data_IF_914563269091
#
_entry.id   IF_914563269091
#
_cell.length_a   1.000
_cell.length_b   1.000
_cell.length_c   1.000
_cell.angle_alpha   90.00
_cell.angle_beta   90.00
_cell.angle_gamma   90.00
#
_symmetry.space_group_name_H-M   'P 1'
#
loop_
_entity.id
_entity.type
_entity.pdbx_description
1 polymer ?
#
# COMPACT_ATOMS: atom_id res chain seq x y z
N UNK A 1 -24.64 10.68 -35.99
CA UNK A 1 -23.74 11.43 -35.49
C UNK A 1 -23.31 12.56 -34.38
N UNK A 2 -22.56 12.83 -34.28
CA UNK A 2 -22.67 13.77 -32.68
C UNK A 2 -22.60 15.19 -32.86
N UNK A 3 -23.34 16.20 -32.58
CA UNK A 3 -23.36 17.10 -33.02
C UNK A 3 -22.08 17.77 -32.88
N UNK A 4 -21.61 18.76 -34.12
CA UNK A 4 -20.72 19.66 -34.21
C UNK A 4 -19.05 18.65 -34.38
N UNK A 5 -18.84 17.36 -34.56
CA UNK A 5 -18.52 16.55 -34.68
C UNK A 5 -17.90 16.10 -36.25
N UNK A 6 -16.52 16.31 -36.88
CA UNK A 6 -16.14 15.70 -38.11
C UNK A 6 -15.71 14.10 -38.20
N UNK A 7 -16.59 13.69 -39.04
CA UNK A 7 -16.54 12.02 -39.22
C UNK A 7 -16.06 11.61 -40.55
N UNK A 8 -15.17 12.22 -41.29
CA UNK A 8 -14.83 11.83 -42.79
C UNK A 8 -13.76 11.34 -42.54
N UNK A 9 -12.72 11.21 -41.77
CA UNK A 9 -11.41 10.52 -41.41
C UNK A 9 -11.22 9.62 -40.70
N UNK A 10 -12.39 9.93 -39.20
CA UNK A 10 -11.82 9.22 -38.06
C UNK A 10 -13.38 8.64 -37.32
N UNK A 11 -13.61 7.75 -36.76
CA UNK A 11 -14.83 7.49 -36.16
C UNK A 11 -14.93 8.07 -34.61
N UNK A 12 -16.09 9.08 -34.58
CA UNK A 12 -16.44 9.92 -33.46
C UNK A 12 -16.79 8.25 -31.70
N UNK A 13 -15.05 8.70 -30.48
CA UNK A 13 -15.44 7.75 -29.74
C UNK A 13 -15.92 8.18 -28.53
N UNK A 14 -15.95 9.44 -28.25
CA UNK A 14 -16.27 10.40 -27.19
C UNK A 14 -17.48 10.05 -26.54
N UNK A 15 -17.67 10.09 -24.73
CA UNK A 15 -18.14 9.54 -24.45
C UNK A 15 -19.56 10.30 -24.13
N UNK A 16 -19.36 11.40 -24.85
CA UNK A 16 -20.35 12.62 -24.37
C UNK A 16 -20.56 13.37 -25.11
N UNK A 17 -21.92 14.08 -25.73
CA UNK A 17 -22.36 14.67 -26.84
C UNK A 17 -24.11 14.60 -26.97
N UNK A 18 -24.10 15.58 -27.97
CA UNK A 18 -25.85 15.43 -28.57
C UNK A 18 -25.49 14.41 -30.01
N UNK A 19 -26.57 13.27 -30.11
CA UNK A 19 -26.74 12.62 -31.07
C UNK A 19 -27.57 13.61 -32.44
N UNK A 20 -26.96 13.45 -33.43
CA UNK A 20 -27.60 14.60 -34.75
C UNK A 20 -27.66 13.77 -36.17
N UNK A 21 -28.60 13.98 -36.91
CA UNK A 21 -28.43 13.32 -38.89
C UNK A 21 -28.64 11.99 -38.20
N UNK A 22 -29.45 11.22 -36.91
CA UNK A 22 -29.87 9.96 -37.39
C UNK A 22 -31.74 10.16 -37.71
N UNK A 23 -31.79 8.89 -38.72
CA UNK A 23 -33.26 8.83 -39.48
C UNK A 23 -34.40 9.68 -38.10
N UNK A 24 -35.14 10.20 -39.19
CA UNK A 24 -36.49 10.23 -38.34
C UNK A 24 -37.45 8.93 -38.28
N UNK A 25 -37.91 9.28 -36.89
CA UNK A 25 -39.35 8.20 -36.71
C UNK A 25 -40.12 7.76 -38.10
N UNK A 26 -40.24 6.33 -38.91
CA UNK A 26 -40.96 6.61 -39.86
C UNK A 26 -40.29 6.46 -41.20
N UNK A 27 -38.92 6.50 -41.40
CA UNK A 27 -38.02 7.09 -42.09
C UNK A 27 -37.75 5.99 -42.93
N UNK A 28 -38.36 5.58 -44.65
CA UNK A 28 -38.08 4.35 -45.04
C UNK A 28 -36.61 4.37 -45.72
N UNK A 29 -36.05 3.32 -45.70
CA UNK A 29 -36.03 1.70 -45.22
C UNK A 29 -35.75 1.50 -43.92
N UNK A 30 -35.57 1.85 -42.67
CA UNK A 30 -34.89 1.36 -42.07
C UNK A 30 -35.60 1.26 -40.53
N UNK A 31 -35.97 1.92 -40.14
CA UNK A 31 -36.57 2.01 -38.64
C UNK A 31 -37.48 3.09 -38.27
N UNK A 32 -38.45 2.78 -36.78
CA UNK A 32 -38.98 3.85 -36.51
C UNK A 32 -38.34 4.61 -35.21
N UNK A 33 -36.85 3.92 -34.80
CA UNK A 33 -35.99 4.94 -33.67
C UNK A 33 -35.63 6.48 -34.65
N UNK A 34 -35.46 7.08 -33.88
CA UNK A 34 -34.64 8.56 -33.98
C UNK A 34 -34.63 8.64 -32.83
N UNK A 35 -32.85 8.85 -32.86
CA UNK A 35 -32.11 8.94 -31.78
C UNK A 35 -31.53 10.73 -31.64
N UNK A 36 -32.11 11.57 -32.58
CA UNK A 36 -31.97 12.88 -32.28
C UNK A 36 -32.31 13.52 -31.19
N UNK A 37 -30.77 14.52 -30.82
CA UNK A 37 -31.38 15.47 -29.70
C UNK A 37 -31.08 14.84 -28.67
N UNK A 38 -30.80 13.70 -28.29
CA UNK A 38 -30.69 12.72 -27.45
C UNK A 38 -28.75 12.95 -26.81
N UNK A 39 -28.59 12.26 -25.76
CA UNK A 39 -26.95 12.51 -25.29
C UNK A 39 -26.55 10.95 -25.55
N UNK A 40 -25.37 10.90 -26.01
CA UNK A 40 -24.83 9.86 -26.57
C UNK A 40 -25.40 8.63 -25.64
N UNK A 41 -24.99 8.74 -24.04
CA UNK A 41 -25.76 7.89 -23.18
C UNK A 41 -27.31 7.15 -23.22
N UNK A 42 -28.30 8.75 -23.42
CA UNK A 42 -30.06 8.16 -24.03
C UNK A 42 -30.09 7.40 -25.18
N UNK A 43 -29.19 7.43 -26.36
CA UNK A 43 -29.06 6.86 -27.19
C UNK A 43 -28.80 5.64 -28.01
N UNK A 44 -27.64 5.40 -26.54
CA UNK A 44 -27.30 3.68 -26.56
C UNK A 44 -28.53 2.87 -25.55
N UNK A 45 -28.74 3.65 -24.44
CA UNK A 45 -30.44 2.97 -23.83
C UNK A 45 -31.41 2.99 -24.82
N UNK A 46 -32.08 3.75 -25.97
CA UNK A 46 -33.03 3.79 -26.72
C UNK A 46 -32.32 2.70 -27.65
N UNK A 47 -31.63 2.90 -28.28
CA UNK A 47 -31.13 1.48 -29.28
C UNK A 47 -31.06 0.31 -28.49
N UNK A 48 -29.94 -0.08 -27.51
CA UNK A 48 -30.22 -1.00 -26.65
C UNK A 48 -32.14 -1.99 -26.71
N UNK A 49 -32.59 -0.94 -25.84
CA UNK A 49 -34.28 -1.00 -26.24
C UNK A 49 -34.93 -1.80 -27.04
N UNK A 50 -34.73 -0.94 -28.41
CA UNK A 50 -35.18 -0.53 -29.60
C UNK A 50 -35.17 -2.33 -30.28
N UNK A 51 -33.25 -2.67 -30.17
CA UNK A 51 -32.91 -4.19 -30.49
C UNK A 51 -33.56 -5.22 -29.87
N UNK A 52 -33.93 -5.05 -28.74
CA UNK A 52 -34.02 -6.10 -27.89
C UNK A 52 -36.47 -6.70 -28.04
N UNK A 53 -36.74 -4.95 -28.23
CA UNK A 53 -38.04 -5.26 -28.60
C UNK A 53 -38.32 -5.79 -29.72
N UNK A 54 -37.65 -5.08 -31.06
CA UNK A 54 -37.82 -5.78 -32.59
C UNK A 54 -37.01 -6.94 -32.55
N UNK A 55 -36.36 -7.80 -31.45
CA UNK A 55 -36.07 -8.88 -31.85
C UNK A 55 -34.72 -9.10 -33.13
N UNK A 56 -33.94 -7.72 -33.10
CA UNK A 56 -32.86 -7.79 -34.16
C UNK A 56 -31.66 -8.21 -33.84
N UNK A 57 -31.65 -8.42 -32.11
CA UNK A 57 -30.52 -9.11 -31.81
C UNK A 57 -30.57 -9.50 -30.19
N UNK A 58 -29.43 -9.69 -29.59
CA UNK A 58 -28.86 -9.38 -27.96
C UNK A 58 -27.91 -8.82 -28.05
N UNK A 59 -28.41 -7.92 -26.30
CA UNK A 59 -27.26 -6.86 -25.53
C UNK A 59 -26.41 -8.02 -25.10
N UNK A 60 -25.47 -7.89 -24.88
CA UNK A 60 -24.36 -8.52 -24.58
C UNK A 60 -23.51 -7.35 -23.78
N UNK A 61 -23.20 -7.79 -22.63
CA UNK A 61 -22.14 -7.25 -22.17
C UNK A 61 -20.71 -8.04 -21.81
N UNK A 62 -19.16 -7.80 -22.51
CA UNK A 62 -18.13 -8.16 -23.08
C UNK A 62 -17.29 -7.72 -21.90
N UNK A 63 -16.79 -8.21 -20.95
CA UNK A 63 -15.87 -7.88 -20.16
C UNK A 63 -14.59 -7.89 -20.70
N UNK A 64 -13.52 -6.59 -20.81
CA UNK A 64 -12.56 -6.61 -20.87
C UNK A 64 -11.41 -6.68 -19.90
N UNK A 65 -10.74 -8.02 -18.84
CA UNK A 65 -10.18 -7.81 -18.09
C UNK A 65 -8.39 -8.19 -18.39
N UNK A 66 -7.48 -7.43 -17.88
CA UNK A 66 -6.51 -8.31 -18.27
C UNK A 66 -6.17 -9.56 -17.36
N UNK A 67 -5.37 -9.95 -18.08
CA UNK A 67 -5.08 -11.18 -17.41
C UNK A 67 -4.38 -11.65 -15.93
N UNK A 68 -4.81 -11.99 -14.64
CA UNK A 68 -3.89 -12.33 -13.51
C UNK A 68 -3.15 -13.30 -13.43
N UNK A 69 -2.13 -13.36 -13.22
CA UNK A 69 -0.76 -14.28 -13.28
C UNK A 69 -0.76 -14.23 -11.80
N UNK A 70 -0.78 -15.51 -11.60
CA UNK A 70 -0.99 -15.97 -10.12
C UNK A 70 0.49 -16.45 -9.90
N UNK A 71 1.89 -16.05 -10.80
CA UNK A 71 2.66 -16.44 -10.39
C UNK A 71 3.91 -15.69 -10.50
N UNK A 72 5.11 -15.69 -9.61
CA UNK A 72 6.21 -14.64 -9.58
C UNK A 72 7.53 -15.91 -10.20
N UNK A 73 8.47 -14.88 -11.10
CA UNK A 73 10.09 -15.41 -11.21
C UNK A 73 10.64 -15.05 -9.74
N UNK A 74 10.63 -15.36 -8.41
CA UNK A 74 11.23 -15.11 -7.48
C UNK A 74 11.16 -16.67 -6.75
N UNK A 75 12.30 -16.36 -6.09
CA UNK A 75 12.68 -17.41 -4.58
C UNK A 75 11.68 -17.39 -3.86
N UNK A 76 11.92 -16.07 -3.24
CA UNK A 76 10.73 -16.24 -2.07
C UNK A 76 9.53 -15.52 -2.30
N UNK A 77 9.13 -16.98 -1.68
CA UNK A 77 7.50 -17.04 -2.15
C UNK A 77 6.60 -18.85 -1.58
N UNK A 78 5.42 -18.59 -1.93
CA UNK A 78 4.96 -20.10 -1.36
C UNK A 78 5.26 -21.20 -3.04
N UNK A 79 6.29 -22.17 -3.03
CA UNK A 79 6.52 -22.75 -4.31
C UNK A 79 4.81 -23.09 -4.56
N UNK A 80 4.79 -23.65 -5.98
CA UNK A 80 2.95 -24.54 -6.42
C UNK A 80 3.76 -25.83 -6.41
N UNK A 81 2.94 -26.63 -5.87
CA UNK A 81 3.03 -28.09 -5.60
C UNK A 81 2.82 -28.79 -6.77
N UNK A 82 2.94 -28.34 -8.55
CA UNK A 82 3.02 -28.50 -9.27
C UNK A 82 3.99 -29.33 -9.80
N UNK A 83 3.94 -30.20 -10.77
CA UNK A 83 4.93 -31.09 -11.74
C UNK A 83 4.24 -31.30 -13.07
N UNK A 84 5.54 -31.31 -13.96
CA UNK A 84 4.86 -30.97 -15.86
C UNK A 84 4.66 -32.22 -15.69
N UNK A 85 3.75 -32.90 -16.42
CA UNK A 85 4.23 -34.38 -17.59
C UNK A 85 3.11 -34.16 -18.82
N UNK A 86 4.65 -34.23 -19.87
CA UNK A 86 3.73 -33.62 -21.73
C UNK A 86 3.50 -32.29 -21.05
N UNK A 87 3.71 -31.71 -20.69
CA UNK A 87 3.27 -30.03 -20.54
C UNK A 87 2.12 -29.56 -20.01
N UNK A 88 1.66 -30.67 -19.24
CA UNK A 88 0.58 -30.07 -18.58
C UNK A 88 0.95 -30.49 -17.44
N UNK A 89 -0.01 -29.25 -16.44
CA UNK A 89 0.59 -29.96 -14.64
C UNK A 89 -0.31 -30.67 -14.33
N UNK A 90 0.41 -31.19 -13.01
CA UNK A 90 -0.37 -32.07 -12.23
C UNK A 90 -0.25 -31.84 -10.93
N UNK A 91 -1.00 -31.79 -9.87
CA UNK A 91 -0.61 -31.81 -8.46
C UNK A 91 0.23 -32.92 -7.76
N UNK A 92 1.09 -32.53 -7.13
CA UNK A 92 1.49 -33.65 -5.62
C UNK A 92 0.77 -33.66 -5.20
N UNK A 93 0.37 -35.03 -4.78
CA UNK A 93 -0.33 -36.03 -3.50
C UNK A 93 -0.64 -34.90 -1.91
N UNK A 94 -1.21 -34.61 -1.80
CA UNK A 94 -1.87 -33.59 -0.53
C UNK A 94 -0.85 -34.24 1.08
N UNK A 95 -1.06 -35.30 0.78
CA UNK A 95 -0.02 -36.05 1.64
C UNK A 95 1.57 -35.52 1.99
N UNK A 96 1.69 -35.39 0.42
CA UNK A 96 3.32 -34.56 0.50
C UNK A 96 3.63 -33.48 0.58
N UNK A 97 2.96 -32.34 1.54
CA UNK A 97 2.50 -31.32 1.57
C UNK A 97 3.49 -31.36 2.99
N UNK A 98 3.79 -29.78 3.42
CA UNK A 98 4.01 -28.88 2.83
C UNK A 98 5.46 -29.28 1.91
N UNK A 99 5.68 -28.70 0.59
CA UNK A 99 6.48 -28.40 -0.62
C UNK A 99 7.52 -27.27 -0.24
N UNK A 100 8.60 -27.68 0.40
CA UNK A 100 9.24 -26.59 0.75
C UNK A 100 10.48 -26.17 0.23
N UNK A 101 10.99 -24.70 0.11
CA UNK A 101 11.84 -24.49 -1.13
C UNK A 101 13.54 -24.94 -1.06
N UNK A 102 13.68 -25.58 -2.03
CA UNK A 102 15.33 -26.16 -2.08
C UNK A 102 16.37 -25.03 -1.82
N UNK A 103 17.35 -25.44 -1.29
CA UNK A 103 18.24 -24.61 -1.41
C UNK A 103 18.79 -24.05 -2.97
N UNK A 104 19.32 -22.97 -2.76
CA UNK A 104 19.65 -21.90 -3.75
C UNK A 104 21.38 -21.57 -4.24
N UNK A 105 22.01 -21.94 -5.28
CA UNK A 105 23.14 -21.31 -4.99
C UNK A 105 23.40 -19.49 -5.65
N UNK A 106 22.16 -19.21 -6.09
CA UNK A 106 21.75 -18.08 -6.79
C UNK A 106 20.24 -17.52 -6.13
N UNK A 107 19.95 -16.22 -6.58
CA UNK A 107 18.69 -16.07 -6.14
C UNK A 107 17.99 -14.73 -7.19
N UNK A 108 19.20 -15.01 -8.53
CA UNK A 108 18.56 -14.24 -9.58
C UNK A 108 18.44 -15.45 -10.64
N UNK A 109 18.02 -15.16 -11.43
CA UNK A 109 17.26 -15.93 -13.03
C UNK A 109 18.69 -16.33 -13.46
N UNK A 110 18.26 -17.86 -13.88
CA UNK A 110 19.48 -18.60 -14.99
C UNK A 110 19.72 -17.77 -15.73
N UNK A 111 20.96 -18.17 -16.64
CA UNK A 111 21.06 -17.95 -17.95
C UNK A 111 20.90 -18.13 -18.77
N UNK A 112 19.91 -19.17 -18.71
CA UNK A 112 18.55 -19.74 -19.60
C UNK A 112 17.25 -18.31 -19.90
N UNK A 113 17.30 -17.73 -18.87
CA UNK A 113 16.16 -16.75 -17.96
C UNK A 113 14.90 -17.48 -17.50
N UNK A 114 15.86 -18.61 -17.09
CA UNK A 114 14.46 -19.23 -16.25
C UNK A 114 14.55 -18.76 -14.55
N UNK A 115 13.63 -19.22 -13.73
CA UNK A 115 13.26 -18.20 -12.40
C UNK A 115 14.57 -18.87 -11.45
N UNK A 116 14.51 -17.96 -10.27
CA UNK A 116 15.91 -18.46 -9.36
C UNK A 116 15.81 -20.45 -8.96
N UNK A 117 14.33 -20.70 -8.98
CA UNK A 117 14.45 -21.93 -8.70
C UNK A 117 15.26 -23.27 -9.75
N UNK A 118 15.22 -22.68 -11.17
CA UNK A 118 16.56 -23.17 -12.32
C UNK A 118 17.48 -23.77 -11.72
N UNK A 119 17.94 -23.04 -10.19
CA UNK A 119 19.10 -23.15 -9.85
C UNK A 119 19.20 -24.56 -8.91
N UNK A 120 18.65 -24.87 -8.03
CA UNK A 120 18.20 -26.00 -7.66
C UNK A 120 18.50 -27.21 -8.24
N UNK A 121 19.23 -27.82 -7.72
CA UNK A 121 19.53 -29.79 -7.80
C UNK A 121 18.70 -30.08 -7.60
N UNK A 122 18.03 -30.09 -6.18
CA UNK A 122 16.79 -30.93 -5.36
C UNK A 122 15.41 -30.38 -5.63
N UNK A 123 14.58 -30.11 -7.32
CA UNK A 123 13.87 -29.87 -7.66
C UNK A 123 13.35 -30.20 -8.75
N UNK A 124 12.95 -31.99 -8.61
CA UNK A 124 12.30 -32.36 -9.85
C UNK A 124 10.84 -33.72 -8.55
N UNK A 125 10.19 -33.73 -9.26
CA UNK A 125 9.15 -35.36 -8.84
C UNK A 125 9.01 -36.64 -9.15
N UNK A 126 9.51 -37.23 -7.98
CA UNK A 126 9.56 -38.90 -8.40
C UNK A 126 8.42 -39.21 -7.75
N UNK A 127 7.26 -39.49 -9.19
CA UNK A 127 5.73 -40.04 -8.69
C UNK A 127 5.72 -41.35 -8.23
N UNK A 128 6.89 -42.34 -8.50
CA UNK A 128 7.02 -43.60 -8.02
C UNK A 128 6.68 -43.82 -6.99
N UNK A 129 7.92 -42.82 -5.81
CA UNK A 129 8.79 -42.86 -4.24
C UNK A 129 7.63 -41.82 -3.71
N UNK A 130 6.56 -40.42 -4.27
CA UNK A 130 6.14 -39.29 -3.79
C UNK A 130 6.71 -38.31 -3.04
N UNK A 131 8.29 -38.18 -3.63
CA UNK A 131 9.14 -37.17 -3.17
C UNK A 131 9.81 -36.36 -4.19
N UNK A 132 10.52 -35.57 -3.37
CA UNK A 132 11.57 -34.67 -4.22
C UNK A 132 12.84 -35.53 -4.30
N UNK A 133 13.64 -35.14 -6.23
CA UNK A 133 14.04 -35.81 -5.76
C UNK A 133 15.26 -34.84 -7.16
N UNK A 134 16.39 -35.36 -7.49
CA UNK A 134 17.76 -34.71 -8.20
C UNK A 134 16.89 -34.20 -9.57
N UNK A 135 17.36 -32.94 -10.12
CA UNK A 135 16.97 -32.68 -11.77
C UNK A 135 17.37 -33.22 -12.44
N UNK A 136 18.23 -34.03 -12.05
CA UNK A 136 19.46 -34.91 -13.13
C UNK A 136 18.66 -36.10 -13.53
N UNK A 137 17.74 -36.36 -12.68
CA UNK A 137 16.98 -38.01 -12.69
C UNK A 137 15.59 -37.73 -13.99
N UNK A 138 15.39 -35.98 -14.06
CA UNK A 138 14.12 -36.43 -14.94
C UNK A 138 14.10 -37.25 -16.35
N UNK A 139 13.42 -38.24 -16.49
CA UNK A 139 13.69 -39.08 -17.77
C UNK A 139 12.01 -39.01 -17.98
N UNK A 140 10.95 -37.91 -17.81
CA UNK A 140 9.58 -37.53 -18.59
C UNK A 140 8.45 -39.07 -18.68
N UNK A 141 9.40 -39.91 -17.78
CA UNK A 141 8.30 -41.39 -17.52
C UNK A 141 7.49 -41.26 -15.75
N UNK A 142 8.62 -41.29 -14.85
CA UNK A 142 8.04 -41.78 -13.54
C UNK A 142 9.19 -40.41 -13.13
N UNK A 143 9.68 -39.84 -13.13
CA UNK A 143 10.27 -38.03 -12.73
C UNK A 143 10.44 -36.88 -13.84
N UNK A 144 9.32 -36.18 -12.92
CA UNK A 144 9.11 -34.91 -13.93
C UNK A 144 9.59 -33.71 -13.25
N UNK A 145 9.60 -32.51 -14.10
CA UNK A 145 10.28 -31.12 -13.79
C UNK A 145 9.03 -30.67 -13.07
N UNK A 146 9.35 -30.11 -11.80
CA UNK A 146 8.71 -29.33 -10.76
C UNK A 146 8.76 -27.86 -11.00
N UNK A 147 7.36 -26.96 -11.16
CA UNK A 147 7.04 -25.71 -11.33
C UNK A 147 8.52 -24.35 -10.86
N UNK A 148 8.97 -23.88 -11.80
CA UNK A 148 10.15 -23.26 -11.45
C UNK A 148 9.19 -21.90 -10.68
N UNK A 149 7.99 -21.17 -10.90
CA UNK A 149 7.49 -19.68 -10.20
C UNK A 149 7.18 -20.24 -8.85
N UNK A 150 6.94 -19.18 -7.68
CA UNK A 150 6.41 -19.27 -6.50
C UNK A 150 5.32 -18.17 -6.76
N UNK A 151 4.50 -18.82 -5.98
CA UNK A 151 3.49 -17.89 -5.51
C UNK A 151 3.52 -16.54 -5.19
N UNK A 152 2.81 -15.37 -5.72
CA UNK A 152 2.97 -14.23 -4.80
C UNK A 152 3.14 -13.84 -3.67
N UNK A 153 3.98 -12.86 -3.45
CA UNK A 153 3.95 -12.49 -2.09
C UNK A 153 2.55 -12.35 -0.96
N UNK A 154 1.86 -11.69 -1.59
CA UNK A 154 0.34 -11.38 -1.29
C UNK A 154 -0.43 -12.81 -0.46
N UNK A 155 -0.41 -14.41 -1.37
CA UNK A 155 -0.45 -15.39 -1.62
C UNK A 155 -0.71 -16.14 0.36
N UNK A 156 0.06 -16.17 0.88
CA UNK A 156 -0.42 -16.30 2.69
C UNK A 156 -0.43 -14.82 2.99
N UNK A 157 0.05 -13.96 2.99
CA UNK A 157 -0.90 -12.64 3.82
C UNK A 157 -2.45 -12.50 3.26
N UNK A 158 -2.86 -12.87 2.43
CA UNK A 158 -4.48 -12.30 1.70
C UNK A 158 -5.44 -13.23 3.48
N UNK A 159 -4.60 -14.46 3.52
CA UNK A 159 -5.81 -15.30 4.76
C UNK A 159 -4.70 -15.44 5.93
N UNK A 160 -3.49 -14.55 6.53
CA UNK A 160 -2.89 -14.48 7.38
C UNK A 160 -3.94 -14.67 9.10
N UNK A 161 -5.19 -13.75 8.91
CA UNK A 161 -5.93 -13.62 10.05
C UNK A 161 -6.66 -14.76 10.91
N UNK A 162 -6.64 -15.82 9.34
CA UNK A 162 -7.28 -17.28 9.51
C UNK A 162 -6.09 -17.83 10.38
N UNK A 163 -5.38 -17.66 10.13
CA UNK A 163 -4.03 -18.62 10.95
C UNK A 163 -3.34 -18.15 11.83
N UNK A 164 -4.13 -16.75 12.14
CA UNK A 164 -3.75 -16.08 13.47
C UNK A 164 -5.00 -16.62 14.53
N UNK A 165 -5.97 -17.04 14.46
CA UNK A 165 -7.06 -17.69 14.81
C UNK A 165 -6.61 -19.04 15.90
N UNK A 166 -5.73 -19.57 15.08
CA UNK A 166 -5.43 -20.88 15.50
C UNK A 166 -3.62 -21.62 14.80
N UNK A 167 -3.40 -20.66 14.93
CA UNK A 167 -1.64 -20.48 15.31
C UNK A 167 -0.79 -22.05 14.75
N UNK A 168 -1.14 -22.97 16.09
CA UNK A 168 -1.19 -24.37 16.18
C UNK A 168 -0.87 -25.14 15.55
N UNK A 169 -2.46 -24.96 14.83
CA UNK A 169 -3.09 -26.20 13.76
C UNK A 169 -2.07 -26.62 12.99
N UNK A 170 -2.04 -28.14 13.46
CA UNK A 170 -1.42 -29.05 11.90
C UNK A 170 -1.98 -29.03 10.75
N UNK A 171 -2.95 -29.45 10.98
CA UNK A 171 -3.34 -30.19 10.20
C UNK A 171 -4.72 -29.33 9.16
N UNK A 172 -5.04 -28.16 9.52
CA UNK A 172 -5.99 -26.94 8.72
C UNK A 172 -5.39 -25.77 8.76
N UNK A 173 -5.92 -24.94 7.85
CA UNK A 173 -5.28 -23.42 7.96
C UNK A 173 -5.91 -22.80 9.09
N UNK A 174 -7.42 -23.24 9.63
CA UNK A 174 -7.91 -22.78 11.00
C UNK A 174 -8.89 -23.97 11.59
N UNK A 175 -8.97 -24.09 12.52
CA UNK A 175 -10.20 -25.45 12.82
C UNK A 175 -10.93 -24.80 12.62
N UNK A 176 -12.67 -25.72 12.50
CA UNK A 176 -13.97 -25.63 12.55
C UNK A 176 -14.08 -24.47 14.07
N UNK A 177 -13.69 -25.09 15.01
CA UNK A 177 -14.09 -24.62 16.38
C UNK A 177 -13.39 -23.41 16.52
N UNK A 178 -12.36 -23.10 16.53
CA UNK A 178 -11.89 -21.02 16.11
C UNK A 178 -12.20 -20.70 15.30
N UNK A 179 -12.48 -20.72 14.12
CA UNK A 179 -13.34 -20.07 13.39
C UNK A 179 -14.28 -19.55 14.00
N UNK A 180 -15.70 -20.83 14.16
CA UNK A 180 -16.88 -20.59 14.81
C UNK A 180 -16.69 -19.54 16.15
N UNK A 181 -15.30 -19.62 16.62
CA UNK A 181 -15.20 -18.66 18.15
C UNK A 181 -14.93 -17.51 17.87
N UNK A 182 -13.89 -17.27 16.85
CA UNK A 182 -13.61 -15.48 16.60
C UNK A 182 -13.89 -14.80 15.02
N UNK A 183 -14.69 -15.52 14.37
CA UNK A 183 -15.53 -15.62 13.62
C UNK A 183 -14.60 -14.27 12.67
N UNK A 184 -15.46 -13.15 11.62
CA UNK A 184 -14.73 -11.87 10.92
C UNK A 184 -14.08 -11.28 11.90
N UNK A 185 -12.40 -10.79 11.48
CA UNK A 185 -12.33 -9.64 12.72
C UNK A 185 -12.87 -8.77 12.91
N UNK A 186 -13.47 -7.99 14.43
CA UNK A 186 -13.87 -6.73 14.53
C UNK A 186 -13.57 -5.48 14.52
N UNK A 187 -12.11 -5.76 14.43
CA UNK A 187 -11.70 -4.21 14.32
C UNK A 187 -10.30 -4.46 13.37
N UNK A 188 -10.21 -4.45 12.56
CA UNK A 188 -8.73 -4.07 11.09
C UNK A 188 -8.44 -2.59 11.19
N UNK A 189 -6.99 -2.70 11.32
CA UNK A 189 -6.29 -1.47 11.22
C UNK A 189 -5.25 -1.61 10.15
N UNK A 190 -5.20 -1.13 9.14
CA UNK A 190 -4.15 -0.64 8.19
C UNK A 190 -4.25 0.87 7.30
N UNK A 191 -2.96 0.76 6.96
CA UNK A 191 -2.80 2.31 6.02
C UNK A 191 -3.72 1.76 4.45
N UNK A 192 -4.27 3.04 3.98
CA UNK A 192 -4.68 2.92 2.61
C UNK A 192 -4.40 2.85 1.39
N UNK A 193 -2.98 2.41 1.37
CA UNK A 193 -1.57 1.90 1.07
C UNK A 193 -2.05 0.75 -0.03
N UNK A 194 -3.15 -0.25 1.52
CA UNK A 194 -3.36 -1.37 0.68
C UNK A 194 -4.65 -1.65 0.53
N UNK A 195 -5.64 -0.92 0.14
CA UNK A 195 -7.23 -0.54 -0.58
C UNK A 195 -7.15 -1.54 -1.79
N UNK A 196 -5.80 -1.11 -2.57
CA UNK A 196 -5.76 -1.83 -4.01
C UNK A 196 -5.05 -2.77 -3.69
N UNK A 197 -4.11 -3.53 -3.15
CA UNK A 197 -3.64 -4.61 -2.32
C UNK A 197 -4.26 -5.69 -1.95
N UNK A 198 -3.64 -5.73 -0.62
CA UNK A 198 -4.25 -6.98 0.69
C UNK A 198 -5.61 -6.76 0.85
N UNK A 199 -6.01 -5.34 0.73
CA UNK A 199 -7.59 -5.46 1.52
C UNK A 199 -8.62 -6.14 0.07
N UNK A 200 -8.13 -5.99 -0.82
CA UNK A 200 -8.71 -6.63 -2.01
C UNK A 200 -8.72 -8.36 -1.87
N UNK A 201 -7.42 -8.68 -2.20
CA UNK A 201 -6.84 -10.47 -1.75
C UNK A 201 -7.41 -10.77 -0.90
N UNK A 202 -7.46 -10.24 0.27
CA UNK A 202 -7.82 -10.96 2.03
C UNK A 202 -9.47 -11.08 1.10
N UNK A 203 -10.58 -9.69 1.14
CA UNK A 203 -11.47 -10.39 0.65
C UNK A 203 -12.17 -11.42 -0.52
N UNK A 204 -11.18 -11.30 -1.61
CA UNK A 204 -11.54 -12.56 -2.44
C UNK A 204 -11.36 -13.79 -2.13
N UNK A 205 -9.98 -13.79 -1.46
CA UNK A 205 -9.57 -15.14 -0.41
C UNK A 205 -10.50 -15.83 0.74
N UNK A 206 -11.26 -14.63 1.67
CA UNK A 206 -12.09 -14.77 2.41
C UNK A 206 -13.39 -15.38 1.43
N UNK A 207 -13.98 -15.03 0.71
CA UNK A 207 -15.25 -15.64 -0.10
C UNK A 207 -14.80 -16.63 -0.84
N UNK A 208 -13.78 -16.97 -1.48
CA UNK A 208 -13.17 -18.17 -1.54
C UNK A 208 -13.29 -18.96 -0.38
N UNK A 209 -12.69 -19.32 0.64
CA UNK A 209 -12.56 -20.13 1.45
C UNK A 209 -13.91 -20.36 2.03
N UNK A 210 -14.90 -19.15 1.97
CA UNK A 210 -16.36 -18.73 2.58
C UNK A 210 -17.26 -20.31 1.39
N UNK A 211 -17.16 -19.72 0.05
CA UNK A 211 -17.59 -21.01 -0.84
C UNK A 211 -16.85 -22.67 -0.65
N UNK A 212 -15.71 -22.75 -0.37
CA UNK A 212 -15.31 -24.18 -0.04
C UNK A 212 -15.71 -24.80 1.30
N UNK A 213 -16.40 -23.67 1.96
CA UNK A 213 -16.98 -24.10 3.57
C UNK A 213 -15.70 -24.24 4.63
N UNK A 214 -14.77 -23.16 4.09
CA UNK A 214 -13.35 -23.46 4.96
C UNK A 214 -13.45 -22.28 6.28
N UNK A 215 -14.37 -21.22 5.35
CA UNK A 215 -14.59 -19.93 6.37
C UNK A 215 -15.75 -20.10 6.92
N UNK A 216 -16.27 -19.79 8.32
CA UNK A 216 -17.77 -19.74 8.95
C UNK A 216 -18.37 -17.62 8.07
N UNK A 217 -17.98 -16.87 7.98
CA UNK A 217 -18.30 -15.82 7.45
C UNK A 217 -17.96 -15.48 6.07
N UNK A 218 -18.53 -14.81 5.46
CA UNK A 218 -18.33 -14.81 3.61
C UNK A 218 -17.76 -13.30 3.96
N UNK A 219 -17.69 -12.33 4.70
CA UNK A 219 -16.63 -11.00 4.96
C UNK A 219 -15.84 -11.12 5.88
N UNK A 220 -14.53 -10.52 5.39
CA UNK A 220 -13.26 -11.11 6.44
C UNK A 220 -13.46 -10.05 7.57
N UNK A 221 -13.42 -8.81 7.29
CA UNK A 221 -13.84 -7.76 8.80
C UNK A 221 -14.99 -7.15 8.79
N UNK A 222 -15.47 -6.92 9.94
CA UNK A 222 -16.50 -6.05 10.65
C UNK A 222 -16.34 -4.70 10.52
N UNK A 223 -15.19 -4.36 10.79
CA UNK A 223 -14.99 -3.13 10.63
C UNK A 223 -13.30 -2.33 10.23
N UNK A 224 -13.14 -1.58 9.54
CA UNK A 224 -11.88 -1.08 8.85
C UNK A 224 -11.71 0.34 9.68
N UNK A 225 -10.54 0.74 9.56
CA UNK A 225 -9.67 1.78 10.07
C UNK A 225 -8.89 1.82 9.23
N UNK A 226 -8.67 2.86 8.41
CA UNK A 226 -7.57 3.33 7.86
C UNK A 226 -7.40 4.57 8.26
N UNK A 227 -5.68 4.22 9.26
CA UNK A 227 -5.09 5.67 9.66
C UNK A 227 -4.43 6.79 8.64
N UNK A 228 -4.45 7.84 8.60
CA UNK A 228 -4.20 8.86 7.70
C UNK A 228 -2.88 8.86 7.58
N UNK A 229 -1.74 9.25 6.47
CA UNK A 229 -0.21 9.22 7.02
C UNK A 229 0.09 10.40 7.29
N UNK A 230 1.26 10.47 8.20
CA UNK A 230 2.27 11.61 9.24
C UNK A 230 2.97 12.18 7.44
N UNK A 231 2.68 12.58 7.36
CA UNK A 231 3.05 13.61 5.79
C UNK A 231 4.57 14.63 6.81
N UNK A 232 5.41 15.09 5.86
CA UNK A 232 6.43 15.66 5.99
C UNK A 232 6.21 17.09 6.14
N UNK A 233 7.21 18.30 6.49
CA UNK A 233 7.55 19.28 6.24
C UNK A 233 8.22 19.03 5.67
N UNK A 234 8.33 19.81 3.97
CA UNK A 234 9.51 19.85 3.24
C UNK A 234 9.95 21.44 3.70
N UNK A 235 11.78 21.57 3.11
CA UNK A 235 11.92 23.39 3.28
C UNK A 235 12.16 23.37 1.92
N UNK A 236 12.27 24.38 1.34
CA UNK A 236 12.28 25.21 0.25
C UNK A 236 13.79 25.79 -0.06
N UNK A 237 14.79 25.91 -0.60
CA UNK A 237 15.65 27.18 -0.75
C UNK A 237 15.30 27.18 -2.42
N UNK A 238 15.47 28.81 -2.94
CA UNK A 238 15.35 29.43 -3.71
C UNK A 238 16.34 29.71 -4.77
N UNK A 239 16.58 29.01 -5.99
CA UNK A 239 17.99 29.60 -6.51
C UNK A 239 17.53 30.15 -7.35
N UNK A 240 18.52 31.68 -7.37
CA UNK A 240 18.15 32.53 -8.85
C UNK A 240 18.67 31.65 -10.19
N UNK A 241 17.70 31.43 -11.18
CA UNK A 241 17.93 30.82 -12.47
C UNK A 241 19.14 30.94 -12.86
N UNK A 242 19.52 30.44 -13.51
CA UNK A 242 21.13 30.38 -14.20
C UNK A 242 22.15 30.70 -13.09
N UNK A 243 22.31 30.77 -12.05
CA UNK A 243 23.24 30.86 -11.06
C UNK A 243 23.73 30.14 -10.19
N UNK A 244 24.00 29.77 -9.01
CA UNK A 244 24.59 29.58 -7.84
C UNK A 244 24.15 30.22 -6.88
N UNK A 245 23.40 31.29 -6.72
CA UNK A 245 23.22 31.86 -6.08
C UNK A 245 21.54 31.73 -5.47
N UNK A 246 21.64 31.83 -3.79
CA UNK A 246 20.22 31.50 -3.67
C UNK A 246 19.64 32.72 -2.36
N UNK A 247 18.48 32.57 -2.67
CA UNK A 247 17.94 34.23 -2.14
C UNK A 247 17.08 33.92 -1.23
N UNK A 248 17.06 33.96 0.24
CA UNK A 248 15.96 34.25 0.91
C UNK A 248 14.09 34.69 0.49
N UNK A 249 13.54 33.40 1.39
CA UNK A 249 12.01 33.33 1.40
C UNK A 249 11.58 34.90 1.13
N UNK A 250 11.55 35.86 1.97
CA UNK A 250 11.19 37.23 2.01
C UNK A 250 11.74 37.93 0.61
N UNK A 251 12.42 37.56 0.44
CA UNK A 251 13.43 38.67 -1.23
C UNK A 251 12.87 37.83 -2.25
N UNK A 252 12.57 36.71 -2.30
CA UNK A 252 12.34 36.12 -3.53
C UNK A 252 11.68 36.24 -5.11
N UNK A 253 10.95 37.20 -4.21
CA UNK A 253 9.99 38.03 -5.29
C UNK A 253 10.51 39.22 -6.16
N UNK A 254 11.86 39.27 -5.83
CA UNK A 254 12.66 40.25 -6.90
C UNK A 254 13.76 39.30 -7.74
N UNK A 255 13.67 38.60 -8.05
CA UNK A 255 14.47 37.91 -8.83
C UNK A 255 13.21 37.03 -9.42
N UNK A 256 14.21 35.74 -10.38
CA UNK A 256 13.54 34.90 -11.50
C UNK A 256 14.13 33.79 -10.44
N UNK A 257 13.46 33.41 -9.39
CA UNK A 257 13.84 31.97 -8.66
C UNK A 257 13.07 30.47 -9.31
N UNK A 258 13.89 29.23 -8.86
CA UNK A 258 13.57 28.13 -8.78
C UNK A 258 13.68 27.24 -7.52
N UNK A 259 12.38 26.70 -6.66
CA UNK A 259 12.53 26.13 -5.86
C UNK A 259 13.53 25.17 -5.42
N UNK A 260 14.28 24.56 -4.99
CA UNK A 260 14.82 23.12 -4.62
C UNK A 260 14.65 22.98 -3.31
N UNK A 261 13.70 21.55 -3.09
CA UNK A 261 14.20 21.02 -1.86
C UNK A 261 15.42 20.71 -0.93
N UNK A 262 15.19 21.03 0.33
CA UNK A 262 16.40 21.22 1.53
C UNK A 262 16.10 20.16 2.32
N UNK A 263 17.29 19.06 2.60
CA UNK A 263 17.14 18.50 3.88
C UNK A 263 16.84 19.18 5.03
N UNK A 264 15.36 18.29 5.61
CA UNK A 264 15.20 18.70 6.82
C UNK A 264 15.96 18.81 8.30
N UNK A 265 17.29 18.14 7.62
CA UNK A 265 17.58 18.04 8.99
C UNK A 265 18.88 19.65 9.12
N UNK A 266 19.26 20.15 7.94
CA UNK A 266 19.85 21.32 7.86
C UNK A 266 19.43 22.63 7.97
N UNK A 267 17.89 22.28 8.45
CA UNK A 267 16.55 23.53 8.49
C UNK A 267 16.24 23.81 10.26
N UNK A 268 16.49 24.59 10.74
CA UNK A 268 15.95 24.71 12.07
C UNK A 268 14.90 25.82 12.24
N UNK A 269 13.59 25.52 12.33
CA UNK A 269 13.19 27.49 12.88
C UNK A 269 12.68 28.00 11.16
N UNK A 270 12.90 26.83 10.38
CA UNK A 270 12.85 27.99 9.00
C UNK A 270 14.25 28.33 8.55
N UNK A 271 15.39 28.60 9.28
CA UNK A 271 16.63 28.83 9.11
C UNK A 271 17.53 27.93 8.60
N UNK A 272 18.10 27.91 7.57
CA UNK A 272 18.99 27.57 6.67
C UNK A 272 20.26 27.63 7.67
N UNK A 273 20.82 26.38 7.78
CA UNK A 273 22.24 26.39 7.91
C UNK A 273 23.41 26.52 6.74
N UNK A 274 23.45 27.85 6.45
CA UNK A 274 24.20 27.72 5.42
C UNK A 274 25.78 27.16 4.88
N UNK A 275 25.62 26.71 5.65
CA UNK A 275 27.39 25.88 5.87
C UNK A 275 27.60 24.43 5.66
N UNK A 276 26.31 23.80 6.28
CA UNK A 276 25.97 22.56 5.99
C UNK A 276 25.08 22.35 4.91
N UNK A 277 24.42 23.43 4.51
CA UNK A 277 23.79 23.20 3.01
C UNK A 277 25.35 23.24 1.81
N UNK A 278 26.28 24.22 2.08
CA UNK A 278 27.14 24.20 1.39
C UNK A 278 27.98 22.90 1.67
N UNK A 279 27.91 21.70 2.65
CA UNK A 279 28.43 20.49 2.46
C UNK A 279 27.75 19.45 1.99
N UNK A 280 26.25 19.87 2.04
CA UNK A 280 25.61 19.20 1.61
C UNK A 280 25.28 18.10 0.23
N UNK A 281 26.07 19.01 -0.80
CA UNK A 281 26.24 18.48 -2.42
C UNK A 281 27.60 19.18 -2.61
N UNK A 282 28.10 18.68 -3.83
CA UNK A 282 29.29 19.16 -4.41
C UNK A 282 29.01 20.44 -4.69
N UNK A 283 27.45 20.43 -5.49
CA UNK A 283 27.32 21.35 -6.76
C UNK A 283 26.81 22.80 -5.46
N UNK A 284 26.84 22.63 -4.64
CA UNK A 284 27.00 24.07 -3.58
C UNK A 284 28.24 24.54 -2.95
N UNK A 285 29.22 23.64 -3.10
CA UNK A 285 29.73 24.31 -1.95
C UNK A 285 30.66 25.77 -2.48
N UNK A 286 30.26 26.27 -3.58
CA UNK A 286 30.38 27.87 -3.71
C UNK A 286 29.29 28.23 -4.17
N UNK A 287 28.13 27.83 -3.13
CA UNK A 287 26.50 28.81 -2.90
C UNK A 287 26.88 30.12 -2.41
N UNK A 288 26.51 31.01 -2.89
CA UNK A 288 26.22 32.50 -2.48
C UNK A 288 24.86 32.87 -1.92
N UNK A 289 24.73 33.42 -1.07
CA UNK A 289 23.02 33.66 -0.13
C UNK A 289 22.92 35.07 -0.16
N UNK A 290 21.73 35.41 -0.23
CA UNK A 290 20.90 36.57 -0.49
C UNK A 290 20.66 36.73 0.91
N UNK A 291 20.81 36.84 2.15
CA UNK A 291 19.64 36.72 3.43
C UNK A 291 19.01 38.03 3.70
N UNK A 292 18.29 37.35 4.70
CA UNK A 292 17.41 38.84 5.42
C UNK A 292 17.42 38.47 6.69
N UNK A 293 17.91 40.13 7.00
CA UNK A 293 18.66 40.15 8.61
C UNK A 293 19.62 39.63 8.81
N UNK A 294 20.65 39.17 8.27
CA UNK A 294 21.82 37.99 8.37
C UNK A 294 21.34 36.40 8.49
N UNK A 295 19.93 35.99 8.12
CA UNK A 295 19.89 34.54 8.26
C UNK A 295 19.30 34.30 6.75
N UNK A 296 19.36 32.81 6.33
CA UNK A 296 18.58 32.52 5.15
C UNK A 296 17.12 31.63 5.60
N UNK A 297 15.89 32.30 5.62
CA UNK A 297 14.81 31.88 5.45
C UNK A 297 13.78 30.74 4.85
N UNK A 298 14.21 29.81 4.53
CA UNK A 298 13.44 28.79 3.47
C UNK A 298 11.95 28.67 3.52
N UNK A 299 11.73 28.45 2.22
CA UNK A 299 9.97 28.40 2.35
C UNK A 299 9.74 26.61 3.21
N UNK A 300 8.20 26.78 2.74
CA UNK A 300 7.84 25.59 3.47
C UNK A 300 6.66 24.81 2.85
N UNK A 301 6.33 23.34 3.00
CA UNK A 301 4.55 22.94 2.48
C UNK A 301 4.98 21.73 3.14
N UNK A 302 3.74 21.19 3.46
CA UNK A 302 2.95 19.58 4.05
C UNK A 302 3.24 18.70 2.41
N UNK A 303 3.80 17.93 2.20
CA UNK A 303 4.30 16.78 1.15
C UNK A 303 4.21 15.93 1.92
N UNK A 304 4.06 14.39 1.06
CA UNK A 304 4.14 13.24 1.59
C UNK A 304 6.01 13.07 1.48
N UNK A 305 5.67 12.36 2.79
CA UNK A 305 7.22 11.71 2.94
C UNK A 305 8.01 10.83 1.73
N UNK A 306 9.01 11.60 1.56
CA UNK A 306 9.87 10.53 0.51
C UNK A 306 11.93 11.20 0.34
N UNK A 307 12.40 10.48 0.21
CA UNK A 307 13.61 10.29 -0.05
C UNK A 307 14.10 11.74 -1.22
N UNK A 308 13.59 11.49 -2.08
CA UNK A 308 13.56 12.80 -2.89
C UNK A 308 13.25 13.76 -2.62
N UNK A 309 12.43 14.43 -1.53
CA UNK A 309 11.76 15.81 -1.06
C UNK A 309 12.48 16.16 0.11
N UNK A 310 13.59 15.40 1.09
CA UNK A 310 14.29 15.40 1.84
C UNK A 310 14.21 15.65 3.12
N UNK A 311 12.87 15.11 3.17
CA UNK A 311 11.72 15.46 4.18
C UNK A 311 11.16 14.06 5.54
N UNK A 312 12.15 13.44 5.24
CA UNK A 312 11.72 11.73 5.88
C UNK A 312 12.32 12.46 7.40
N UNK A 313 11.48 12.30 8.60
CA UNK A 313 12.12 12.06 9.83
C UNK A 313 12.22 10.39 9.89
N UNK A 314 13.46 10.04 10.69
CA UNK A 314 14.17 8.63 10.76
C UNK A 314 13.61 8.25 12.27
N UNK A 315 12.41 7.53 12.29
CA UNK A 315 12.09 7.08 13.56
C UNK A 315 13.24 6.80 14.57
N UNK A 316 14.33 6.36 14.11
CA UNK A 316 15.59 5.74 14.64
C UNK A 316 16.12 7.16 15.98
N UNK A 317 16.60 7.92 14.72
CA UNK A 317 16.48 9.53 15.97
C UNK A 317 15.99 9.62 16.14
N UNK A 318 14.55 10.17 16.29
CA UNK A 318 13.56 10.07 17.69
C UNK A 318 13.23 9.37 18.30
N UNK A 319 13.89 8.17 18.40
CA UNK A 319 13.46 7.42 19.40
C UNK A 319 14.92 7.57 20.57
N UNK A 320 16.01 7.56 19.92
CA UNK A 320 17.76 8.30 20.37
C UNK A 320 17.35 9.29 21.23
N UNK A 321 16.23 10.03 21.01
CA UNK A 321 16.70 11.67 21.54
C UNK A 321 15.22 11.58 22.24
N UNK A 322 14.28 10.93 22.12
CA UNK A 322 12.99 10.99 23.33
C UNK A 322 12.40 9.91 24.02
N UNK A 323 12.99 8.60 23.39
CA UNK A 323 12.56 7.30 23.66
C UNK A 323 11.42 7.41 22.69
N UNK A 324 11.05 5.78 22.56
CA UNK A 324 10.14 5.08 21.83
C UNK A 324 8.82 5.24 22.45
N UNK A 325 8.72 5.70 23.84
CA UNK A 325 7.38 5.71 24.52
C UNK A 325 6.81 6.94 24.16
N UNK A 326 7.81 8.26 23.85
CA UNK A 326 7.41 9.53 23.82
C UNK A 326 7.21 9.36 21.93
N UNK A 327 7.66 9.05 21.08
CA UNK A 327 7.41 8.80 19.94
C UNK A 327 5.92 8.14 19.67
N UNK A 328 5.87 6.90 20.14
CA UNK A 328 4.11 6.42 20.23
C UNK A 328 3.15 7.09 20.21
N UNK A 329 3.60 7.90 21.51
CA UNK A 329 2.49 8.93 22.10
C UNK A 329 2.21 9.69 21.65
N UNK A 330 3.58 10.24 20.98
CA UNK A 330 3.03 11.75 20.40
C UNK A 330 2.31 11.35 18.54
N UNK A 331 2.94 10.19 18.02
CA UNK A 331 2.20 9.57 16.90
C UNK A 331 0.31 9.82 16.83
N UNK A 332 -0.11 9.59 18.04
CA UNK A 332 -1.47 9.28 18.36
C UNK A 332 -1.44 10.50 18.88
N UNK A 333 -1.06 11.51 19.60
CA UNK A 333 -1.40 12.66 19.97
C UNK A 333 -1.50 13.86 19.08
N UNK A 334 -1.10 13.69 17.77
CA UNK A 334 -1.19 14.21 16.64
C UNK A 334 -2.47 14.64 16.06
N UNK A 335 -3.50 13.86 15.79
CA UNK A 335 -4.95 14.20 16.09
C UNK A 335 -5.97 12.76 15.62
N UNK A 336 -7.15 12.74 15.07
CA UNK A 336 -7.46 11.87 14.88
C UNK A 336 -6.68 10.79 13.92
N UNK A 337 -6.98 9.26 14.01
CA UNK A 337 -5.91 8.40 13.69
C UNK A 337 -6.71 8.42 12.26
N UNK A 338 -8.15 8.30 11.76
CA UNK A 338 -8.25 8.24 10.47
C UNK A 338 -7.63 9.50 8.92
N UNK A 339 -7.17 10.67 9.97
CA UNK A 339 -6.43 11.74 8.90
C UNK A 339 -5.28 12.06 8.66
N UNK A 340 -4.46 12.35 7.47
CA UNK A 340 -3.42 12.81 7.70
C UNK A 340 -2.73 13.61 8.29
N UNK A 341 -1.56 14.25 9.01
CA UNK A 341 -1.25 15.40 9.70
C UNK A 341 0.44 15.56 9.37
N UNK A 342 0.88 16.87 9.69
CA UNK A 342 1.82 16.68 8.97
C UNK A 342 3.29 16.57 10.31
N UNK A 343 3.95 16.15 10.78
CA UNK A 343 4.92 15.51 11.24
C UNK A 343 5.47 17.53 11.92
N UNK A 344 5.78 17.66 12.99
CA UNK A 344 6.04 18.44 13.71
C UNK A 344 7.17 17.82 15.11
N UNK A 345 8.58 18.38 14.93
CA UNK A 345 9.67 18.20 15.62
C UNK A 345 9.26 18.95 16.96
N UNK A 346 8.55 20.08 17.18
CA UNK A 346 8.36 20.51 18.29
C UNK A 346 7.80 20.28 18.78
N UNK A 347 6.62 19.81 18.33
CA UNK A 347 5.61 19.19 19.38
C UNK A 347 5.90 18.36 20.47
N UNK A 348 6.74 17.06 19.78
CA UNK A 348 7.17 15.87 20.42
C UNK A 348 7.51 16.39 22.12
N UNK A 349 8.36 17.53 22.56
CA UNK A 349 8.86 17.88 23.46
C UNK A 349 8.15 18.12 24.55
N UNK A 350 6.30 18.15 24.53
CA UNK A 350 5.16 18.49 25.09
C UNK A 350 5.04 16.90 25.63
N UNK A 351 5.30 16.36 24.74
CA UNK A 351 4.55 14.83 25.69
C UNK A 351 6.10 14.53 26.15
N UNK A 352 7.06 14.71 25.75
CA UNK A 352 8.49 14.04 26.40
C UNK A 352 8.22 14.71 27.98
N UNK A 353 7.80 15.51 28.26
CA UNK A 353 8.11 16.40 29.50
C UNK A 353 6.82 15.79 30.50
N UNK A 354 5.54 15.37 29.70
CA UNK A 354 4.39 15.03 30.27
C UNK A 354 5.13 13.66 30.95
N UNK A 355 5.68 12.57 29.98
CA UNK A 355 5.99 11.20 30.46
C UNK A 355 6.98 11.79 31.69
N UNK A 356 7.86 12.55 31.55
CA UNK A 356 8.84 12.67 32.54
C UNK A 356 8.07 12.83 33.97
N UNK A 357 6.94 14.14 33.71
CA UNK A 357 6.65 14.25 34.85
C UNK A 357 5.65 13.40 35.49
N UNK A 358 5.40 12.30 34.75
CA UNK A 358 4.48 10.91 35.04
C UNK A 358 5.28 10.16 35.83
N UNK A 359 6.25 9.96 35.13
CA UNK A 359 7.40 8.89 35.45
C UNK A 359 7.70 9.35 37.15
N UNK A 360 7.79 10.78 37.25
CA UNK A 360 8.21 10.98 38.92
C UNK A 360 7.05 11.03 40.00
N UNK A 361 5.59 10.50 39.21
CA UNK A 361 4.74 10.42 40.65
C UNK A 361 4.92 8.82 41.36
N UNK A 362 6.12 7.93 40.74
CA UNK A 362 6.31 6.72 41.08
C UNK A 362 7.52 6.66 41.54
N UNK A 363 8.81 7.11 40.91
CA UNK A 363 9.71 7.22 41.37
C UNK A 363 10.61 8.59 41.57
N UNK A 364 11.42 9.09 42.51
CA UNK A 364 12.27 10.17 42.72
C UNK A 364 13.46 10.16 41.76
N UNK A 365 14.57 11.21 42.36
CA UNK A 365 15.74 11.82 41.19
C UNK A 365 16.56 10.72 41.27
N UNK A 366 16.29 9.84 42.27
CA UNK A 366 17.71 8.79 42.61
C UNK A 366 17.16 7.24 42.49
N UNK A 367 15.80 7.09 41.28
CA UNK A 367 15.05 6.08 41.11
C UNK A 367 14.57 5.21 42.52
N UNK A 368 14.18 5.92 43.88
CA UNK A 368 13.50 4.89 44.68
C UNK A 368 12.11 5.27 44.15
N UNK A 369 11.16 4.19 44.34
CA UNK A 369 10.10 4.12 44.08
C UNK A 369 8.97 4.45 45.60
N UNK A 370 8.08 5.26 44.90
CA UNK A 370 7.60 6.30 45.67
C UNK A 370 6.15 5.86 46.53
N UNK A 371 5.77 4.76 45.58
CA UNK A 371 4.20 4.59 46.05
C UNK A 371 4.40 3.62 46.88
N UNK A 372 3.44 4.05 47.90
CA UNK A 372 3.20 3.05 48.95
C UNK A 372 1.63 2.59 49.61
N UNK A 373 1.94 1.68 50.41
CA UNK A 373 0.75 0.66 50.73
C UNK A 373 -0.19 1.45 51.39
N UNK A 374 -0.20 2.50 51.98
CA UNK A 374 -1.12 3.95 52.80
C UNK A 374 -2.14 3.94 51.79
N UNK A 375 -3.20 4.50 52.76
CA UNK A 375 -4.67 4.55 51.95
C UNK A 375 -4.85 6.14 51.94
N UNK A 376 -5.00 5.97 50.48
CA UNK A 376 -5.42 7.39 49.66
C UNK A 376 -5.90 8.52 50.66
N UNK A 377 -5.29 9.96 51.45
CA UNK A 377 -6.31 11.19 51.71
C UNK A 377 -7.91 11.10 50.90
N UNK A 378 -8.50 11.55 51.59
CA UNK A 378 -9.84 12.18 51.28
C UNK A 378 -9.51 12.91 49.54
N UNK A 379 -8.69 14.37 49.88
CA UNK A 379 -7.82 15.29 49.06
C UNK A 379 -7.62 14.16 47.26
N UNK A 380 -6.88 13.01 47.72
CA UNK A 380 -6.25 12.71 46.35
C UNK A 380 -7.48 11.63 46.08
N UNK A 381 -8.28 11.43 46.43
CA UNK A 381 -9.20 10.12 45.93
C UNK A 381 -10.32 11.26 45.37
N UNK A 382 -10.49 12.91 45.55
CA UNK A 382 -11.13 13.42 45.14
C UNK A 382 -10.41 14.33 43.94
N UNK A 383 -9.03 14.05 43.86
CA UNK A 383 -8.50 14.50 42.39
C UNK A 383 -8.41 13.11 41.47
N UNK A 384 -8.29 11.76 41.72
CA UNK A 384 -8.39 10.99 40.72
C UNK A 384 -10.09 10.80 40.48
N UNK A 385 -10.99 10.87 41.16
CA UNK A 385 -12.27 11.15 40.97
C UNK A 385 -12.36 12.04 39.40
N UNK A 386 -11.92 13.18 40.17
CA UNK A 386 -12.38 13.98 39.12
C UNK A 386 -11.50 14.21 38.13
N UNK A 387 -10.37 13.21 37.95
CA UNK A 387 -9.67 12.75 36.94
C UNK A 387 -10.46 11.70 36.07
N UNK A 388 -10.85 10.89 36.38
CA UNK A 388 -11.91 9.98 35.62
C UNK A 388 -13.18 10.12 35.33
N UNK A 389 -13.90 11.43 35.77
CA UNK A 389 -14.87 12.02 35.27
C UNK A 389 -14.49 12.68 34.09
#
# INVERSE_FOLDING_TARGET
LVEGCDVSEESFDAKEGIVCNSPKAGAEPYCDLSLNGLSIKEAIAATKLYVREHNLGRVKVNFRLRDAIFSRQRYWGEPFPVYYKDGMPYMIPAECLPLELPEVSKFLPTESGEPPLGHAKMWAWDCVNNRVTNKENINNETIFPLELNTMPGFAGSSAYYLRYMDPNNTEALVSEKADNYWQNVDLYVGGTEHATGHLIYSRFWNKFLFDLGVSVKEEPFQKLVNQGMIQGRSNFVYRIKDTNTFVSLGLKDQYDTTPLHVDVNIVSNDVLDVEAFKAWRPEYNNAEFILEDGKYICGWAVEKMSKSMFNVVNPDMIVDKYGADTLRMYEMFLGPVEQSKPWDTNGIDGVHRFLKKFWSLFYDRNGQYLVTDEAATKEELKSLHKLIK
#
